data_IF_220176141557
#
_entry.id   IF_220176141557
#
_cell.length_a   1.000
_cell.length_b   1.000
_cell.length_c   1.000
_cell.angle_alpha   90.00
_cell.angle_beta   90.00
_cell.angle_gamma   90.00
#
_symmetry.space_group_name_H-M   'P 1'
#
loop_
_entity.id
_entity.type
_entity.pdbx_description
1 polymer ?
#
# COMPACT_ATOMS: atom_id res chain seq x y z
N UNK A 1 -25.56 -15.27 14.60
CA UNK A 1 -24.21 -15.91 13.83
C UNK A 1 -23.05 -15.12 13.34
N UNK A 2 -22.16 -14.92 14.05
CA UNK A 2 -21.04 -14.52 13.33
C UNK A 2 -20.55 -14.36 11.78
N UNK A 3 -20.88 -13.70 10.77
CA UNK A 3 -20.58 -14.21 8.98
C UNK A 3 -19.61 -14.35 9.03
N UNK A 4 -19.53 -16.12 7.86
CA UNK A 4 -18.49 -16.56 7.74
C UNK A 4 -17.88 -15.80 6.99
N UNK A 5 -16.30 -15.34 7.09
CA UNK A 5 -15.20 -14.86 6.25
C UNK A 5 -13.43 -15.53 6.28
N UNK A 6 -13.27 -15.29 4.95
CA UNK A 6 -12.24 -16.41 4.84
C UNK A 6 -10.62 -15.78 5.70
N UNK A 7 -11.06 -14.29 6.70
CA UNK A 7 -9.78 -14.03 7.56
C UNK A 7 -9.44 -14.66 8.70
N UNK A 8 -8.05 -14.26 9.12
CA UNK A 8 -7.94 -14.87 10.32
C UNK A 8 -7.82 -13.67 10.92
N UNK A 9 -7.67 -13.77 12.57
CA UNK A 9 -8.26 -14.93 12.98
C UNK A 9 -9.81 -15.38 13.14
N UNK A 10 -9.94 -17.08 12.94
CA UNK A 10 -11.14 -17.59 12.98
C UNK A 10 -12.45 -16.82 13.67
N UNK A 11 -13.31 -16.60 13.41
CA UNK A 11 -14.87 -16.31 14.48
C UNK A 11 -14.78 -14.84 14.75
N UNK A 12 -13.62 -13.58 14.46
CA UNK A 12 -13.30 -12.59 14.55
C UNK A 12 -14.73 -11.34 14.04
N UNK A 13 -15.92 -10.77 14.32
CA UNK A 13 -16.40 -9.89 13.56
C UNK A 13 -15.67 -8.75 12.41
N UNK A 14 -16.12 -9.01 11.44
CA UNK A 14 -15.85 -8.16 10.33
C UNK A 14 -17.22 -7.12 10.75
N UNK A 15 -17.14 -5.94 10.90
CA UNK A 15 -18.44 -5.28 10.58
C UNK A 15 -19.04 -5.16 9.40
N UNK A 16 -20.30 -5.73 9.15
CA UNK A 16 -21.01 -5.38 7.52
C UNK A 16 -20.21 -5.94 6.44
N UNK A 17 -19.40 -7.09 6.95
CA UNK A 17 -18.72 -7.59 5.64
C UNK A 17 -19.60 -8.09 4.27
N UNK A 18 -18.72 -7.75 3.30
CA UNK A 18 -19.27 -8.30 1.94
C UNK A 18 -18.18 -8.82 1.19
N UNK A 19 -18.51 -10.09 0.78
CA UNK A 19 -17.19 -10.75 -0.07
C UNK A 19 -17.08 -10.13 -1.28
N UNK A 20 -16.10 -9.68 -2.01
CA UNK A 20 -15.69 -8.95 -3.19
C UNK A 20 -15.99 -10.38 -4.30
N UNK A 21 -16.84 -9.49 -5.19
CA UNK A 21 -17.26 -10.03 -6.66
C UNK A 21 -16.46 -9.79 -7.71
N UNK A 22 -15.11 -9.10 -7.67
CA UNK A 22 -14.06 -9.65 -8.30
C UNK A 22 -13.33 -10.99 -7.74
N UNK A 23 -12.70 -11.85 -8.79
CA UNK A 23 -11.49 -12.71 -8.12
C UNK A 23 -10.15 -12.61 -8.14
N UNK A 24 -9.42 -12.68 -7.56
CA UNK A 24 -8.00 -12.87 -7.11
C UNK A 24 -7.43 -12.32 -8.39
N UNK A 25 -7.55 -13.04 -9.77
CA UNK A 25 -6.98 -12.97 -10.66
C UNK A 25 -7.40 -11.60 -11.03
N UNK A 26 -8.45 -11.69 -11.27
CA UNK A 26 -9.32 -10.03 -11.87
C UNK A 26 -8.14 -8.84 -11.00
N UNK A 27 -8.57 -8.95 -9.96
CA UNK A 27 -8.33 -7.68 -8.51
C UNK A 27 -6.77 -7.78 -9.40
N UNK A 28 -5.49 -8.45 -9.41
CA UNK A 28 -4.46 -8.96 -9.66
C UNK A 28 -3.81 -8.16 -10.59
N UNK A 29 -4.41 -8.42 -11.89
CA UNK A 29 -4.85 -7.72 -13.43
C UNK A 29 -5.38 -5.96 -13.41
N UNK A 30 -6.10 -5.82 -12.72
CA UNK A 30 -6.46 -4.34 -12.52
C UNK A 30 -5.68 -3.67 -12.18
N UNK A 31 -4.94 -3.84 -11.07
CA UNK A 31 -4.22 -3.61 -10.22
C UNK A 31 -2.25 -3.24 -10.85
N UNK A 32 -2.07 -3.99 -11.78
CA UNK A 32 -0.82 -4.02 -12.49
C UNK A 32 -1.19 -3.20 -14.20
N UNK A 33 -2.34 -3.44 -14.39
CA UNK A 33 -2.95 -2.54 -15.72
C UNK A 33 -2.90 -0.72 -14.61
N UNK A 34 -3.24 -0.54 -13.36
CA UNK A 34 -3.22 0.63 -13.04
C UNK A 34 -1.81 1.60 -12.69
N UNK A 35 -0.94 -0.20 -12.47
CA UNK A 35 0.49 0.96 -12.42
C UNK A 35 1.46 0.53 -14.20
N UNK A 36 0.29 -0.06 -15.31
CA UNK A 36 0.80 0.12 -16.26
C UNK A 36 0.28 1.91 -16.83
N UNK A 37 -1.06 2.09 -16.33
CA UNK A 37 -1.35 3.33 -16.58
C UNK A 37 -0.85 3.96 -15.97
N UNK A 38 -0.25 4.38 -14.79
CA UNK A 38 0.55 5.35 -14.19
C UNK A 38 2.23 5.83 -14.80
N UNK A 39 2.66 4.47 -14.76
CA UNK A 39 4.44 4.48 -15.16
C UNK A 39 4.32 4.93 -16.21
N UNK A 40 3.18 4.68 -17.65
CA UNK A 40 3.96 4.73 -19.21
C UNK A 40 3.93 6.59 -19.37
N UNK A 41 2.59 7.20 -18.90
CA UNK A 41 2.47 8.47 -19.11
C UNK A 41 3.45 9.25 -18.00
N UNK A 42 3.85 8.95 -17.24
CA UNK A 42 5.02 9.35 -16.78
C UNK A 42 6.25 9.27 -17.15
N UNK A 43 6.76 7.61 -17.71
CA UNK A 43 7.84 7.86 -18.52
C UNK A 43 8.07 8.77 -19.64
N UNK A 44 6.57 9.14 -20.05
CA UNK A 44 6.54 9.47 -21.44
C UNK A 44 6.92 11.26 -21.13
N UNK A 45 6.17 11.78 -19.93
CA UNK A 45 5.97 12.84 -19.65
C UNK A 45 7.97 13.37 -19.10
N UNK A 46 8.60 12.58 -18.51
CA UNK A 46 10.12 12.88 -17.93
C UNK A 46 10.47 12.81 -19.18
N UNK A 47 10.36 11.46 -20.06
CA UNK A 47 11.70 11.93 -20.93
C UNK A 47 11.61 13.06 -22.20
N UNK A 48 10.41 13.39 -22.40
CA UNK A 48 10.22 14.61 -22.92
C UNK A 48 10.15 15.80 -22.22
N UNK A 49 10.66 15.78 -21.14
CA UNK A 49 10.82 17.22 -20.40
C UNK A 49 12.28 17.18 -19.86
N UNK A 50 13.07 16.14 -20.00
CA UNK A 50 14.34 15.72 -19.69
C UNK A 50 14.76 14.67 -20.70
N UNK A 51 15.11 14.69 -21.37
CA UNK A 51 15.62 14.04 -22.69
C UNK A 51 17.36 13.41 -22.26
N UNK A 52 17.42 14.17 -21.06
CA UNK A 52 19.15 13.27 -20.72
C UNK A 52 18.73 13.32 -19.53
N UNK A 53 17.60 12.22 -19.19
CA UNK A 53 18.18 12.26 -18.17
C UNK A 53 18.66 10.73 -17.22
N UNK A 54 19.36 10.73 -16.45
CA UNK A 54 20.24 9.66 -16.28
C UNK A 54 19.01 8.42 -16.45
N UNK A 55 19.17 6.92 -16.89
CA UNK A 55 18.38 6.04 -16.31
C UNK A 55 18.52 5.53 -14.56
N UNK A 56 19.28 5.43 -13.94
CA UNK A 56 19.19 5.38 -12.73
C UNK A 56 17.87 6.63 -12.35
N UNK A 57 18.09 7.23 -12.76
CA UNK A 57 17.04 8.71 -12.56
C UNK A 57 15.34 8.34 -12.20
N UNK A 58 15.66 8.30 -13.96
CA UNK A 58 14.50 7.88 -14.47
C UNK A 58 13.59 6.77 -13.66
N UNK A 59 14.30 5.37 -12.99
CA UNK A 59 13.80 4.36 -12.47
C UNK A 59 13.72 4.54 -11.23
N UNK A 60 14.40 5.72 -10.49
CA UNK A 60 14.08 6.78 -9.01
C UNK A 60 12.65 7.64 -9.35
N UNK A 61 12.16 8.19 -10.36
CA UNK A 61 10.90 9.11 -10.42
C UNK A 61 10.03 8.21 -10.82
N UNK A 62 10.33 6.95 -11.80
CA UNK A 62 9.15 6.21 -11.81
C UNK A 62 8.71 5.24 -10.51
N UNK A 63 9.84 5.12 -9.39
CA UNK A 63 9.65 4.07 -8.63
C UNK A 63 8.86 5.36 -7.40
N UNK A 64 9.08 6.33 -7.35
CA UNK A 64 8.38 7.34 -6.51
C UNK A 64 7.02 7.60 -6.80
N UNK A 65 6.79 7.87 -7.67
CA UNK A 65 5.44 8.16 -8.29
C UNK A 65 4.91 7.27 -8.56
N UNK A 66 5.19 5.66 -8.41
CA UNK A 66 4.37 4.75 -8.30
C UNK A 66 3.85 4.36 -6.25
N UNK A 67 5.22 4.79 -5.77
CA UNK A 67 4.59 4.85 -3.96
C UNK A 67 3.70 6.15 -3.83
N UNK A 68 3.84 7.34 -4.47
CA UNK A 68 3.42 8.14 -4.53
C UNK A 68 2.14 8.31 -4.39
N UNK A 69 1.49 7.08 -5.30
CA UNK A 69 0.16 6.70 -5.77
C UNK A 69 -0.66 5.47 -4.87
N UNK A 70 0.37 4.96 -4.51
CA UNK A 70 -0.24 4.29 -3.49
C UNK A 70 -0.73 4.61 -1.88
N UNK A 71 0.58 5.67 -1.48
CA UNK A 71 0.52 5.78 -0.49
C UNK A 71 -0.95 6.93 -0.56
N UNK A 72 -0.76 7.66 -1.56
CA UNK A 72 -1.94 9.31 -1.42
C UNK A 72 -3.36 8.30 -1.68
N UNK A 73 -3.66 7.50 -2.43
CA UNK A 73 -4.88 7.09 -3.38
C UNK A 73 -5.07 5.78 -2.74
N UNK A 74 -4.67 4.84 -2.02
CA UNK A 74 -4.72 3.19 -2.08
C UNK A 74 -4.87 3.34 -0.60
N UNK A 75 -3.59 4.09 0.18
CA UNK A 75 -3.39 3.91 1.28
C UNK A 75 -4.80 5.21 2.39
N UNK A 76 -4.30 6.54 1.49
CA UNK A 76 -4.93 7.11 2.04
C UNK A 76 -6.87 6.84 1.31
N UNK A 77 -7.27 5.87 0.87
CA UNK A 77 -8.47 5.49 0.48
C UNK A 77 -8.97 4.50 2.02
N UNK A 78 -7.74 3.71 2.16
CA UNK A 78 -8.10 2.99 4.04
C UNK A 78 -8.25 3.97 4.94
N UNK A 79 -7.25 4.57 5.14
CA UNK A 79 -7.43 5.56 6.25
C UNK A 79 -8.53 6.56 6.52
N UNK A 80 -9.33 6.65 5.10
CA UNK A 80 -10.67 7.43 4.80
C UNK A 80 -12.06 6.19 5.59
N UNK A 81 -11.66 5.27 4.74
CA UNK A 81 -12.68 3.76 5.38
C UNK A 81 -12.48 2.92 6.04
N UNK A 82 -11.25 3.19 7.30
CA UNK A 82 -11.07 1.71 7.70
C UNK A 82 -11.74 1.28 8.96
N UNK A 83 -12.82 1.85 9.64
CA UNK A 83 -13.79 1.23 10.20
C UNK A 83 -14.59 0.12 9.15
N UNK A 84 -14.89 0.91 8.12
CA UNK A 84 -16.06 0.26 7.20
C UNK A 84 -15.26 -1.11 5.79
N UNK A 85 -14.13 -1.26 5.68
CA UNK A 85 -13.44 -1.39 5.14
C UNK A 85 -14.07 -2.88 4.84
N UNK A 86 -14.90 -3.79 5.49
CA UNK A 86 -15.91 -4.69 5.39
C UNK A 86 -16.68 -4.80 4.56
N UNK A 87 -17.16 -3.86 4.27
CA UNK A 87 -18.06 -3.94 3.64
C UNK A 87 -17.96 -2.82 1.83
N UNK A 88 -17.31 -2.21 1.81
CA UNK A 88 -16.56 -1.72 0.99
C UNK A 88 -16.60 -2.53 -0.38
N UNK A 89 -17.37 -2.23 -1.40
CA UNK A 89 -17.34 -2.39 -3.07
C UNK A 89 -16.60 -2.01 -4.03
N UNK A 90 -16.36 -0.72 -3.64
CA UNK A 90 -15.01 0.19 -4.51
C UNK A 90 -14.17 -0.61 -5.25
N UNK A 91 -13.12 -0.67 -6.25
CA UNK A 91 -12.18 -1.23 -6.96
C UNK A 91 -11.21 -1.39 -5.46
N UNK A 92 -10.96 -0.04 -4.91
CA UNK A 92 -10.28 -0.12 -3.52
C UNK A 92 -10.68 -0.99 -2.30
N UNK A 93 -11.77 -0.93 -2.47
CA UNK A 93 -12.23 -1.69 -1.11
C UNK A 93 -11.84 -3.14 -1.77
N UNK A 94 -12.34 -4.17 -2.63
CA UNK A 94 -11.63 -4.97 -3.14
C UNK A 94 -10.99 -5.45 -2.83
N UNK A 95 -9.90 -4.38 -3.86
CA UNK A 95 -7.99 -4.56 -3.62
C UNK A 95 -7.83 -4.65 -2.00
N UNK A 96 -8.16 -4.10 -1.24
CA UNK A 96 -8.16 -3.97 0.37
C UNK A 96 -8.71 -5.27 1.33
N UNK A 97 -9.59 -5.57 0.45
CA UNK A 97 -10.20 -6.91 1.02
C UNK A 97 -9.53 -8.23 0.76
N UNK A 98 -8.44 -7.83 -0.59
CA UNK A 98 -8.19 -8.95 -1.29
C UNK A 98 -6.82 -8.71 -0.76
N UNK A 99 -5.67 -7.93 -0.12
CA UNK A 99 -4.65 -7.77 0.62
C UNK A 99 -5.15 -8.16 2.05
N UNK A 100 -5.86 -7.66 2.38
CA UNK A 100 -6.51 -8.44 3.85
C UNK A 100 -6.54 -9.90 4.37
N UNK A 101 -5.96 -11.03 3.24
CA UNK A 101 -6.14 -12.54 3.26
C UNK A 101 -4.52 -12.50 3.89
N UNK A 102 -3.68 -11.58 3.38
CA UNK A 102 -2.21 -11.89 4.02
C UNK A 102 -2.29 -10.87 5.67
N UNK A 103 -3.00 -9.71 6.12
CA UNK A 103 -3.49 -9.12 6.68
C UNK A 103 -4.90 -8.90 7.11
N UNK A 104 -5.37 -9.42 8.01
CA UNK A 104 -7.33 -9.31 8.02
C UNK A 104 -7.07 -7.71 9.21
N UNK A 105 -5.76 -7.47 10.12
CA UNK A 105 -5.60 -6.20 10.53
C UNK A 105 -6.40 -4.99 9.76
N UNK A 106 -6.47 -4.71 8.29
CA UNK A 106 -7.43 -4.23 7.79
C UNK A 106 -8.50 -4.26 7.77
N UNK A 107 -9.12 -5.16 8.31
CA UNK A 107 -10.62 -4.97 8.02
C UNK A 107 -11.37 -4.63 9.59
N UNK A 108 -10.80 -4.45 10.43
CA UNK A 108 -11.17 -4.29 11.89
C UNK A 108 -10.20 -3.00 12.65
N UNK A 109 -10.84 -2.54 13.41
CA UNK A 109 -10.38 -1.45 14.09
C UNK A 109 -9.30 -1.62 14.71
N UNK A 110 -7.81 -1.47 13.97
CA UNK A 110 -6.68 -1.58 14.31
C UNK A 110 -5.90 -0.10 14.83
N UNK A 111 -5.78 0.53 15.78
CA UNK A 111 -4.71 1.67 15.84
C UNK A 111 -3.73 2.10 15.17
N UNK A 112 -2.49 0.91 15.14
CA UNK A 112 -1.54 0.39 14.53
C UNK A 112 -1.31 1.37 12.88
N UNK A 113 -2.23 -0.03 12.16
CA UNK A 113 -2.36 -0.19 10.96
C UNK A 113 -3.11 1.50 10.46
N UNK A 114 -3.96 1.94 10.84
CA UNK A 114 -4.55 3.81 10.73
C UNK A 114 -3.87 4.34 11.05
N UNK A 115 -2.95 4.48 12.07
CA UNK A 115 -1.71 5.43 12.53
C UNK A 115 -0.75 5.86 10.95
N UNK A 116 -0.29 4.10 10.88
CA UNK A 116 0.50 4.13 9.58
C UNK A 116 0.28 4.38 8.29
N UNK A 117 -1.40 4.09 8.24
CA UNK A 117 -1.63 4.72 6.44
C UNK A 117 -2.07 5.38 6.89
N UNK A 118 -2.47 6.65 7.92
CA UNK A 118 -2.54 7.75 7.37
C UNK A 118 -1.27 8.41 7.71
N UNK A 119 -0.11 8.27 8.18
CA UNK A 119 0.95 8.90 8.06
C UNK A 119 1.91 9.10 6.43
N UNK A 120 1.46 7.51 5.90
CA UNK A 120 2.15 7.66 4.84
C UNK A 120 1.08 8.05 3.71
N UNK A 121 -0.38 8.18 3.90
CA UNK A 121 -1.16 9.01 2.86
C UNK A 121 -0.87 10.40 2.98
N UNK A 122 -0.45 11.25 4.73
CA UNK A 122 -0.31 12.75 4.08
C UNK A 122 0.75 13.06 4.29
N UNK A 123 1.96 12.03 4.51
CA UNK A 123 3.43 12.80 4.19
C UNK A 123 4.28 11.69 3.22
N UNK A 124 4.36 10.76 3.30
CA UNK A 124 4.88 9.83 2.25
C UNK A 124 4.16 9.84 0.59
N UNK A 125 2.88 10.18 0.70
CA UNK A 125 2.76 10.16 -0.38
C UNK A 125 2.94 11.61 -1.13
N UNK A 126 2.57 12.41 -0.49
CA UNK A 126 2.73 13.89 -1.14
C UNK A 126 4.71 14.22 -1.53
N UNK A 127 5.54 14.06 -0.36
CA UNK A 127 6.91 13.77 -0.34
C UNK A 127 7.38 13.12 -1.49
N UNK A 128 6.69 12.27 -1.91
CA UNK A 128 7.00 10.94 -3.00
C UNK A 128 7.25 11.97 -4.29
N UNK A 129 5.84 12.43 -4.41
CA UNK A 129 5.65 13.51 -5.59
C UNK A 129 6.66 14.34 -6.03
N UNK A 130 6.94 14.92 -4.63
CA UNK A 130 7.82 16.24 -4.42
C UNK A 130 9.22 15.91 -4.87
N UNK A 131 9.65 15.07 -4.91
CA UNK A 131 10.69 14.03 -5.01
C UNK A 131 10.87 13.88 -6.16
N UNK A 132 9.83 13.37 -7.16
CA UNK A 132 9.55 13.06 -8.49
C UNK A 132 10.11 14.39 -9.12
N UNK A 133 9.65 15.78 -8.78
CA UNK A 133 10.10 16.77 -9.24
C UNK A 133 11.12 17.60 -8.93
N UNK A 134 11.97 17.19 -8.13
CA UNK A 134 12.95 17.19 -7.53
C UNK A 134 13.92 16.19 -8.24
N UNK A 135 13.80 15.43 -8.53
CA UNK A 135 14.84 14.57 -9.54
C UNK A 135 14.42 14.96 -10.75
N UNK A 136 13.41 15.31 -12.17
CA UNK A 136 13.43 16.06 -12.70
C UNK A 136 13.79 17.52 -13.08
N UNK A 137 13.53 18.10 -12.31
CA UNK A 137 14.49 19.69 -12.03
C UNK A 137 16.09 19.31 -11.95
N UNK A 138 16.66 18.24 -11.31
CA UNK A 138 17.88 18.35 -10.95
C UNK A 138 18.45 18.52 -9.95
N UNK A 139 17.90 19.19 -8.75
CA UNK A 139 17.71 19.80 -7.88
C UNK A 139 18.89 19.05 -6.50
N UNK A 140 19.64 18.34 -6.74
CA UNK A 140 20.75 17.60 -6.25
C UNK A 140 20.74 18.06 -4.63
N UNK A 141 20.81 19.17 -4.08
CA UNK A 141 20.79 20.01 -3.13
C UNK A 141 19.96 19.33 -1.82
N UNK A 142 18.39 19.19 -2.24
CA UNK A 142 17.16 18.75 -1.73
C UNK A 142 16.72 17.49 -1.92
N UNK A 143 16.82 16.65 -3.31
CA UNK A 143 17.02 15.46 -3.63
C UNK A 143 17.31 14.38 -2.65
N UNK A 144 18.44 14.51 -2.67
CA UNK A 144 19.24 13.50 -1.35
C UNK A 144 18.67 13.56 -0.39
N UNK A 145 18.40 14.72 0.46
CA UNK A 145 18.22 14.29 1.63
C UNK A 145 16.67 13.92 1.96
N UNK A 146 15.59 14.89 0.70
CA UNK A 146 14.02 14.21 0.72
C UNK A 146 13.94 12.91 0.61
N UNK A 147 14.88 12.24 -0.38
CA UNK A 147 14.63 11.04 -1.15
C UNK A 147 15.19 9.95 0.38
N UNK A 148 16.09 10.17 1.38
CA UNK A 148 16.51 9.40 2.59
C UNK A 148 15.37 9.58 3.46
N UNK A 149 14.59 11.10 3.74
CA UNK A 149 13.55 10.87 4.58
C UNK A 149 12.45 9.53 3.97
N UNK A 150 12.27 10.00 3.29
CA UNK A 150 11.04 9.37 2.59
C UNK A 150 11.38 7.69 2.50
N UNK A 151 12.41 7.59 2.13
CA UNK A 151 13.27 6.09 2.13
C UNK A 151 13.12 5.21 3.23
N UNK A 152 13.68 5.90 4.58
CA UNK A 152 13.66 5.86 6.14
C UNK A 152 12.34 5.90 6.87
N UNK A 153 11.49 6.93 6.06
CA UNK A 153 9.73 6.51 7.05
C UNK A 153 8.73 5.34 6.06
N UNK A 154 9.17 5.23 5.07
CA UNK A 154 8.68 3.91 4.25
C UNK A 154 9.38 2.55 5.52
N UNK A 155 10.37 2.57 5.43
CA UNK A 155 11.40 1.49 5.78
C UNK A 155 10.82 1.24 7.70
N UNK A 156 10.85 2.57 8.05
CA UNK A 156 10.58 1.96 9.38
C UNK A 156 8.79 1.58 9.35
N UNK A 157 8.06 2.12 8.37
CA UNK A 157 6.89 2.03 8.85
C UNK A 157 6.74 0.72 9.05
N UNK A 158 7.57 -0.20 7.21
CA UNK A 158 7.50 -1.42 7.06
C UNK A 158 8.04 -2.52 8.38
N UNK A 159 8.79 -1.98 9.34
CA UNK A 159 9.65 -2.52 10.32
C UNK A 159 8.55 -2.45 11.41
N UNK A 160 8.07 -1.40 11.55
CA UNK A 160 7.30 -1.67 12.70
C UNK A 160 5.41 -2.72 12.44
N UNK A 161 5.42 -2.62 11.19
CA UNK A 161 4.10 -3.65 10.44
C UNK A 161 4.44 -4.92 10.63
N UNK A 162 5.83 -5.69 10.43
CA UNK A 162 6.27 -6.67 10.62
C UNK A 162 6.79 -7.04 12.33
N UNK A 163 7.01 -5.92 12.80
CA UNK A 163 6.86 -6.07 14.23
C UNK A 163 5.94 -6.51 15.38
N UNK A 164 4.68 -5.44 14.80
CA UNK A 164 3.55 -6.02 14.91
C UNK A 164 2.96 -7.62 15.32
N UNK A 165 3.12 -7.64 13.58
CA UNK A 165 2.44 -8.81 13.34
C UNK A 165 3.27 -10.14 13.82
N UNK A 166 4.50 -9.45 13.37
CA UNK A 166 5.54 -10.98 14.52
C UNK A 166 5.46 -11.30 16.29
N UNK A 167 5.05 -9.78 17.06
CA UNK A 167 4.87 -9.49 18.19
C UNK A 167 3.34 -10.32 18.31
N UNK A 168 2.39 -10.21 17.64
CA UNK A 168 1.47 -11.05 17.84
C UNK A 168 0.68 -12.14 17.92
N UNK A 169 1.80 -12.44 16.77
CA UNK A 169 2.05 -14.34 16.41
C UNK A 169 2.87 -15.17 17.58
N UNK A 170 4.19 -14.17 18.29
CA UNK A 170 4.66 -14.88 19.07
C UNK A 170 4.05 -15.22 20.61
N UNK A 171 3.61 -13.81 21.21
CA UNK A 171 3.38 -13.54 22.30
C UNK A 171 1.55 -13.63 22.36
N UNK A 172 0.87 -13.27 21.63
CA UNK A 172 -0.43 -13.22 21.59
C UNK A 172 -1.04 -14.61 20.75
N UNK A 173 -0.45 -15.27 20.20
CA UNK A 173 -1.26 -16.75 19.39
C UNK A 173 -1.70 -16.23 18.41
N UNK A 174 -1.86 -15.25 18.07
CA UNK A 174 -2.60 -14.58 17.09
C UNK A 174 -2.11 -14.79 15.58
N UNK A 175 -2.28 -15.49 14.57
CA UNK A 175 -2.03 -14.89 13.31
C UNK A 175 -3.20 -14.18 12.60
N UNK A 176 -2.81 -13.10 11.88
CA UNK A 176 -3.72 -12.33 10.70
C UNK A 176 -3.91 -12.37 9.35
N UNK A 177 -2.61 -13.77 9.03
CA UNK A 177 -2.52 -13.96 7.38
C UNK A 177 -3.45 -15.30 7.42
N UNK A 178 -4.01 -15.48 6.25
CA UNK A 178 -4.47 -16.59 6.13
C UNK A 178 -3.06 -17.76 5.71
N UNK A 179 -3.15 -19.40 5.91
CA UNK A 179 -1.85 -19.55 6.09
C UNK A 179 -1.59 -20.37 4.47
N UNK A 180 -2.14 -20.20 3.52
CA UNK A 180 -1.85 -20.19 2.27
C UNK A 180 -0.38 -19.10 2.21
N UNK A 181 0.88 -19.80 1.54
CA UNK A 181 2.08 -19.39 1.39
C UNK A 181 2.33 -17.85 0.03
N UNK A 182 1.14 -17.97 -0.82
CA UNK A 182 1.00 -16.60 -1.55
C UNK A 182 0.01 -15.63 -0.84
N UNK A 183 -0.78 -15.94 0.41
CA UNK A 183 -1.37 -14.68 1.20
C UNK A 183 0.10 -14.21 2.25
N UNK A 184 0.61 -14.99 2.79
CA UNK A 184 1.71 -14.36 3.65
C UNK A 184 2.82 -13.42 2.77
N UNK A 185 3.66 -14.60 1.77
CA UNK A 185 4.90 -14.44 0.93
C UNK A 185 4.14 -12.99 -0.73
N UNK A 186 3.46 -13.97 -0.94
CA UNK A 186 3.12 -13.15 -2.51
C UNK A 186 2.15 -11.74 -2.22
N UNK A 187 1.88 -11.37 -1.20
CA UNK A 187 1.05 -9.85 -1.02
C UNK A 187 1.71 -8.75 0.17
N UNK A 188 2.52 -9.48 0.63
CA UNK A 188 3.73 -8.74 1.68
C UNK A 188 4.47 -8.43 1.31
N UNK A 189 4.78 -7.57 0.39
CA UNK A 189 5.73 -6.51 -0.20
C UNK A 189 5.69 -5.10 -0.26
#
# INVERSE_FOLDING_TARGET
MTPTHPYYPRGVEIANYIPNDHGTLVLVLIFAAGCAAILLPTYLLITNSRPQISTGDLRTALWFTLCGCIHLFFEGYYAWNFHHMGSRMSLFGQLWKEYALSDSRYLVPDSFMFSMEAITALFWGPLSFWLVSLIVQDNEALRYPVQIIVSLGQLYGDVLYYGTAGFAMVFQSTEYSRPERWCFWGTGA
#
